data_IF_649466147428
#
_entry.id   IF_649466147428
#
_cell.length_a   1.000
_cell.length_b   1.000
_cell.length_c   1.000
_cell.angle_alpha   90.00
_cell.angle_beta   90.00
_cell.angle_gamma   90.00
#
_symmetry.space_group_name_H-M   'P 1'
#
loop_
_entity.id
_entity.type
_entity.pdbx_description
1 polymer ?
#
# COMPACT_ATOMS: atom_id res chain seq x y z
N UNK A 1 11.24 -21.82 -20.35
CA UNK A 1 11.18 -21.10 -18.50
C UNK A 1 12.55 -20.17 -18.60
N UNK A 2 13.69 -20.36 -19.02
CA UNK A 2 14.79 -19.40 -18.81
C UNK A 2 14.65 -18.07 -19.36
N UNK A 3 13.87 -17.45 -20.47
CA UNK A 3 13.86 -16.15 -20.69
C UNK A 3 12.71 -15.59 -19.82
N UNK A 4 11.88 -16.29 -18.96
CA UNK A 4 11.12 -15.63 -18.05
C UNK A 4 11.71 -15.71 -16.60
N UNK A 5 12.72 -16.44 -16.27
CA UNK A 5 13.57 -16.27 -15.24
C UNK A 5 14.18 -15.20 -15.38
N UNK A 6 14.90 -14.68 -16.29
CA UNK A 6 15.76 -13.48 -16.93
C UNK A 6 14.93 -12.77 -16.10
N UNK A 7 13.93 -12.62 -17.38
CA UNK A 7 13.07 -10.81 -17.07
C UNK A 7 12.97 -10.37 -15.95
N UNK A 8 12.38 -11.62 -14.79
CA UNK A 8 12.13 -11.50 -13.18
C UNK A 8 13.76 -10.91 -12.92
N UNK A 9 14.48 -11.66 -12.70
CA UNK A 9 15.76 -10.82 -12.34
C UNK A 9 16.13 -9.55 -12.54
N UNK A 10 15.62 -9.13 -14.06
CA UNK A 10 16.14 -7.77 -14.24
C UNK A 10 14.62 -7.24 -13.73
N UNK A 11 13.87 -7.38 -13.81
CA UNK A 11 12.89 -6.33 -13.26
C UNK A 11 13.23 -6.40 -11.19
N UNK A 12 13.58 -7.30 -10.79
CA UNK A 12 14.39 -7.23 -9.43
C UNK A 12 15.32 -5.82 -9.45
N UNK A 13 16.25 -6.02 -10.05
CA UNK A 13 17.24 -4.97 -9.55
C UNK A 13 16.97 -4.25 -10.22
N UNK A 14 16.21 -3.91 -11.65
CA UNK A 14 15.67 -2.15 -11.30
C UNK A 14 14.93 -2.12 -10.24
N UNK A 15 14.15 -2.58 -9.42
CA UNK A 15 13.28 -2.15 -8.53
C UNK A 15 14.23 -2.25 -7.49
N UNK A 16 15.57 -2.77 -7.04
CA UNK A 16 16.37 -2.65 -5.92
C UNK A 16 17.47 -1.34 -6.24
N UNK A 17 17.93 -0.90 -7.55
CA UNK A 17 18.36 0.02 -8.03
C UNK A 17 17.33 1.64 -7.48
N UNK A 18 15.81 1.51 -7.80
CA UNK A 18 14.97 2.27 -8.06
C UNK A 18 14.79 3.02 -5.94
N UNK A 19 14.76 1.48 -5.15
CA UNK A 19 14.78 1.71 -3.83
C UNK A 19 16.27 2.46 -3.89
N UNK A 20 17.15 1.66 -3.85
CA UNK A 20 18.18 2.18 -3.43
C UNK A 20 18.39 4.10 -4.00
N UNK A 21 17.97 4.03 -5.10
CA UNK A 21 18.18 5.40 -5.18
C UNK A 21 17.59 6.73 -4.54
N UNK A 22 15.87 5.89 -4.06
CA UNK A 22 14.83 6.81 -3.79
C UNK A 22 15.48 7.11 -2.14
N UNK A 23 15.69 6.07 -1.24
CA UNK A 23 16.61 5.90 0.00
C UNK A 23 17.89 6.80 -0.09
N UNK A 24 18.56 6.74 -1.25
CA UNK A 24 19.72 7.71 -1.19
C UNK A 24 19.46 8.87 -1.27
N UNK A 25 18.75 9.47 -1.95
CA UNK A 25 18.16 10.62 -2.15
C UNK A 25 17.14 11.00 -1.10
N UNK A 26 16.28 10.51 -0.05
CA UNK A 26 15.55 10.91 0.80
C UNK A 26 16.64 11.15 2.11
N UNK A 27 17.67 10.41 2.51
CA UNK A 27 18.80 10.25 3.54
C UNK A 27 19.98 11.69 3.57
N UNK A 28 19.84 11.71 2.34
CA UNK A 28 21.01 13.09 1.87
C UNK A 28 20.00 14.58 2.29
N UNK A 29 18.92 14.26 2.20
CA UNK A 29 18.07 15.46 2.59
C UNK A 29 17.50 16.07 3.35
N UNK A 30 17.08 14.56 4.07
CA UNK A 30 16.59 14.69 5.36
C UNK A 30 17.34 13.55 6.60
N UNK A 31 17.92 14.16 7.84
CA UNK A 31 18.15 13.39 8.72
C UNK A 31 16.19 12.56 9.63
N UNK A 32 16.43 11.59 10.39
CA UNK A 32 15.87 10.67 11.00
C UNK A 32 15.12 12.07 12.06
N UNK A 33 16.37 12.63 12.86
CA UNK A 33 15.56 13.37 13.46
C UNK A 33 14.81 14.62 13.07
N UNK A 34 15.58 15.03 11.97
CA UNK A 34 14.32 16.40 11.32
C UNK A 34 13.12 16.07 10.87
N UNK A 35 12.74 15.14 9.94
CA UNK A 35 11.16 13.93 9.56
C UNK A 35 10.77 13.92 10.68
N UNK A 36 10.72 13.55 11.96
CA UNK A 36 10.10 13.47 13.35
C UNK A 36 9.86 14.21 14.29
N UNK A 37 10.54 15.61 13.89
CA UNK A 37 10.12 16.97 14.56
C UNK A 37 8.89 17.42 14.47
N UNK A 38 8.41 18.01 15.88
CA UNK A 38 7.37 18.77 15.45
C UNK A 38 7.14 19.74 14.85
N UNK A 39 8.53 20.37 14.65
CA UNK A 39 8.37 21.79 13.67
C UNK A 39 8.49 21.86 12.36
N UNK A 40 9.26 20.32 11.89
CA UNK A 40 9.15 20.45 10.40
C UNK A 40 8.09 20.18 10.07
N UNK A 41 6.63 19.15 10.84
CA UNK A 41 5.77 18.61 10.60
C UNK A 41 4.78 20.10 10.58
N UNK A 42 4.61 21.13 11.28
CA UNK A 42 4.17 21.99 11.41
C UNK A 42 4.52 23.79 10.36
N UNK A 43 6.17 23.63 9.97
CA UNK A 43 6.22 24.23 8.68
C UNK A 43 5.72 23.84 7.25
N UNK A 44 5.89 22.67 7.33
CA UNK A 44 5.26 22.35 5.92
C UNK A 44 3.89 22.38 6.06
N UNK A 45 3.27 21.89 6.57
CA UNK A 45 1.67 22.16 7.19
C UNK A 45 1.30 23.28 6.31
N UNK A 46 1.52 24.42 7.04
CA UNK A 46 1.14 26.04 6.49
C UNK A 46 1.09 25.71 4.85
N UNK A 47 2.49 25.39 4.21
CA UNK A 47 2.49 25.09 2.78
C UNK A 47 1.63 24.30 2.19
N UNK A 48 1.26 22.91 2.98
CA UNK A 48 0.53 22.13 2.32
C UNK A 48 -0.69 22.49 2.17
N UNK A 49 -1.31 22.83 3.13
CA UNK A 49 -2.64 23.23 3.35
C UNK A 49 -3.18 24.42 2.24
N UNK A 50 -2.36 25.94 2.40
CA UNK A 50 -2.13 26.85 1.17
C UNK A 50 -2.09 25.92 -0.58
N UNK A 51 -1.12 25.23 -0.57
CA UNK A 51 -1.11 24.51 -1.77
C UNK A 51 -2.43 23.81 -2.42
N UNK A 52 -3.36 22.78 -0.93
CA UNK A 52 -4.62 22.49 -0.84
C UNK A 52 -5.61 23.10 -1.60
N UNK A 53 -5.52 24.11 -1.46
CA UNK A 53 -6.57 26.12 -1.10
C UNK A 53 -6.65 26.14 -2.73
N UNK A 54 -5.45 26.24 -2.88
CA UNK A 54 -4.86 26.63 -5.04
C UNK A 54 -5.88 25.29 -5.63
N UNK A 55 -5.60 24.06 -5.57
CA UNK A 55 -5.94 23.28 -6.69
C UNK A 55 -5.93 22.00 -5.82
N UNK A 56 -7.29 21.78 -5.36
CA UNK A 56 -7.84 20.50 -4.15
C UNK A 56 -7.66 19.29 -5.30
N UNK A 57 -8.14 19.29 -6.33
CA UNK A 57 -8.56 18.42 -7.29
C UNK A 57 -6.93 18.18 -7.76
N UNK A 58 -6.06 18.77 -8.45
CA UNK A 58 -4.72 18.11 -8.67
C UNK A 58 -3.84 17.95 -7.69
N UNK A 59 -3.86 18.12 -6.10
CA UNK A 59 -3.19 17.96 -5.35
C UNK A 59 -3.45 16.35 -4.65
N UNK A 60 -4.96 16.45 -4.78
CA UNK A 60 -5.17 14.76 -4.67
C UNK A 60 -4.98 13.89 -5.87
N UNK A 61 -4.95 14.00 -6.98
CA UNK A 61 -4.34 13.38 -7.96
C UNK A 61 -2.74 13.07 -7.69
N UNK A 62 -2.00 14.11 -7.62
CA UNK A 62 -0.25 14.13 -6.89
C UNK A 62 -0.49 13.14 -6.01
N UNK A 63 -1.07 13.08 -5.24
CA UNK A 63 -1.44 12.44 -3.55
C UNK A 63 -1.48 11.05 -3.93
N UNK A 64 -2.74 10.89 -4.61
CA UNK A 64 -3.04 8.83 -5.01
C UNK A 64 -2.28 8.69 -6.00
N UNK A 65 -1.24 9.08 -6.76
CA UNK A 65 -0.54 9.00 -7.95
C UNK A 65 1.09 8.89 -7.07
N UNK A 66 1.45 9.27 -5.73
CA UNK A 66 2.31 9.33 -5.54
C UNK A 66 2.42 8.16 -4.59
N UNK A 67 1.16 8.11 -3.60
CA UNK A 67 0.99 7.01 -2.45
C UNK A 67 0.93 5.55 -3.33
N UNK A 68 0.13 5.68 -4.46
CA UNK A 68 0.25 4.13 -5.36
C UNK A 68 1.37 3.88 -5.57
N UNK A 69 2.66 4.88 -6.04
CA UNK A 69 3.98 4.26 -5.89
C UNK A 69 4.90 3.61 -4.67
N UNK A 70 4.55 4.42 -3.70
CA UNK A 70 4.61 4.69 -2.45
C UNK A 70 4.49 3.07 -1.90
N UNK A 71 3.12 2.48 -2.29
CA UNK A 71 2.88 1.72 -1.61
C UNK A 71 3.07 0.40 -2.24
N UNK A 72 3.25 0.12 -3.40
CA UNK A 72 3.42 -0.69 -4.37
C UNK A 72 4.99 -0.78 -4.70
N UNK A 73 5.29 0.04 -5.38
CA UNK A 73 7.33 0.19 -5.53
C UNK A 73 7.77 0.01 -4.26
N UNK A 74 7.73 1.05 -3.74
CA UNK A 74 8.49 1.42 -2.91
C UNK A 74 8.52 0.55 -1.33
N UNK A 75 7.57 -0.31 -1.07
CA UNK A 75 6.82 -1.04 -0.35
C UNK A 75 6.76 -0.27 1.22
N UNK A 76 6.33 0.85 0.92
CA UNK A 76 6.12 1.96 2.26
C UNK A 76 4.91 1.32 2.93
N UNK A 77 5.18 2.21 4.12
CA UNK A 77 4.66 2.28 5.37
C UNK A 77 3.10 2.99 4.73
N UNK A 78 1.91 2.01 5.11
CA UNK A 78 0.66 2.61 5.09
C UNK A 78 -0.32 4.14 5.95
N UNK A 79 0.52 3.32 7.36
CA UNK A 79 0.08 4.46 8.35
C UNK A 79 0.79 5.87 7.92
N UNK A 80 2.25 6.28 8.01
CA UNK A 80 2.37 7.83 7.12
C UNK A 80 1.11 8.30 6.35
N UNK A 81 1.03 7.71 5.10
CA UNK A 81 0.12 7.49 4.43
C UNK A 81 -1.34 8.32 4.50
N UNK A 82 -1.61 7.77 5.43
CA UNK A 82 -3.00 7.77 5.87
C UNK A 82 -3.11 8.96 6.67
N UNK A 83 -2.31 9.23 7.56
CA UNK A 83 -1.68 10.45 8.47
C UNK A 83 -1.70 11.35 7.91
N UNK A 84 -0.69 11.36 6.72
CA UNK A 84 -0.88 12.56 5.82
C UNK A 84 -1.94 12.80 4.91
N UNK A 85 -2.80 11.99 4.60
CA UNK A 85 -4.19 12.12 4.04
C UNK A 85 -4.92 12.64 5.22
N UNK A 86 -5.24 11.77 6.15
CA UNK A 86 -5.75 13.41 7.29
C UNK A 86 -5.78 14.60 7.33
N UNK A 87 -4.10 14.86 7.51
CA UNK A 87 -3.70 15.66 7.65
C UNK A 87 -3.59 17.01 7.02
N UNK A 88 -3.74 16.63 5.31
CA UNK A 88 -3.62 17.35 4.34
C UNK A 88 -5.30 17.62 3.92
N UNK A 89 -6.33 16.61 3.40
CA UNK A 89 -7.59 16.76 3.28
C UNK A 89 -8.62 16.65 4.74
N UNK A 90 -8.23 16.48 5.91
CA UNK A 90 -9.24 16.21 7.10
C UNK A 90 -9.94 14.09 6.52
N UNK A 91 -10.62 14.62 7.94
CA UNK A 91 -10.89 13.27 8.13
C UNK A 91 -11.56 12.72 6.96
N UNK A 92 -12.91 12.94 6.60
CA UNK A 92 -13.85 12.60 5.27
C UNK A 92 -13.14 12.08 4.18
N UNK A 93 -12.73 13.30 3.51
CA UNK A 93 -11.74 13.50 2.09
C UNK A 93 -10.58 12.81 2.07
N UNK A 94 -9.87 12.75 2.86
CA UNK A 94 -8.34 12.45 3.49
C UNK A 94 -8.85 10.79 3.80
N UNK A 95 -9.96 10.29 4.26
CA UNK A 95 -10.85 8.85 4.12
C UNK A 95 -10.48 8.33 2.81
N UNK A 96 -11.40 9.08 2.16
CA UNK A 96 -11.64 8.22 1.04
C UNK A 96 -10.47 8.29 0.01
N UNK A 97 -9.54 9.38 0.11
CA UNK A 97 -8.16 9.42 -0.83
C UNK A 97 -7.48 8.28 -0.25
N UNK A 98 -7.13 7.83 0.87
CA UNK A 98 -6.56 6.73 1.44
C UNK A 98 -6.41 5.49 1.14
N UNK A 99 -8.38 5.20 1.03
CA UNK A 99 -8.47 4.47 0.73
C UNK A 99 -8.76 3.58 -1.07
N UNK A 100 -8.84 4.44 -1.73
CA UNK A 100 -8.57 4.33 -2.83
C UNK A 100 -6.88 4.04 -3.23
N UNK A 101 -6.30 4.80 -2.89
CA UNK A 101 -4.68 4.71 -2.71
C UNK A 101 -3.99 3.67 -2.31
N UNK A 102 -4.49 3.44 -0.71
CA UNK A 102 -4.01 1.95 -0.65
C UNK A 102 -4.64 0.61 -1.46
N UNK A 103 -6.26 0.50 -1.73
CA UNK A 103 -6.41 -0.53 -2.45
C UNK A 103 -6.02 -0.52 -3.85
N UNK A 104 -5.39 0.82 -4.43
CA UNK A 104 -4.91 0.81 -5.74
C UNK A 104 -3.41 0.14 -5.69
N UNK A 105 -2.35 0.91 -4.69
CA UNK A 105 -1.57 0.43 -4.36
C UNK A 105 -0.75 -1.48 -3.76
N UNK A 106 -1.85 -1.54 -2.76
CA UNK A 106 -1.85 -2.80 -2.59
C UNK A 106 -2.39 -3.89 -3.65
N UNK A 107 -3.24 -3.48 -4.68
CA UNK A 107 -3.58 -3.76 -5.75
C UNK A 107 -2.59 -4.63 -6.80
N UNK A 108 -1.44 -3.51 -7.34
CA UNK A 108 -0.21 -3.45 -7.75
C UNK A 108 0.42 -4.50 -7.24
N UNK A 109 1.02 -4.35 -5.93
CA UNK A 109 1.36 -5.21 -5.17
C UNK A 109 1.30 -6.63 -5.30
N UNK A 110 -0.18 -7.44 -5.48
CA UNK A 110 -0.87 -8.04 -5.25
C UNK A 110 -0.62 -8.53 -6.64
N UNK A 111 -0.33 -7.78 -7.72
CA UNK A 111 -0.31 -8.30 -9.32
C UNK A 111 1.26 -8.53 -9.32
N UNK A 112 2.46 -7.57 -9.04
CA UNK A 112 3.55 -8.10 -9.26
C UNK A 112 3.92 -9.39 -8.36
N UNK A 113 3.70 -9.64 -7.12
CA UNK A 113 3.50 -10.49 -6.12
C UNK A 113 3.48 -12.27 -6.28
N UNK A 114 1.61 -12.21 -6.87
CA UNK A 114 1.26 -12.84 -8.29
C UNK A 114 2.41 -13.12 -8.99
N UNK A 115 2.65 -12.08 -10.08
CA UNK A 115 3.53 -12.12 -11.20
C UNK A 115 5.30 -13.18 -10.63
N UNK A 116 5.76 -12.82 -9.55
CA UNK A 116 6.76 -13.60 -9.32
C UNK A 116 7.00 -14.40 -8.06
N UNK A 117 5.95 -14.55 -7.78
CA UNK A 117 6.12 -15.81 -6.35
C UNK A 117 5.05 -16.79 -6.86
N UNK A 118 4.25 -17.09 -7.92
CA UNK A 118 2.99 -17.77 -7.60
C UNK A 118 3.89 -18.98 -8.27
N UNK A 119 4.75 -19.57 -8.99
CA UNK A 119 5.53 -21.01 -9.46
C UNK A 119 6.34 -20.93 -7.96
N UNK A 120 6.48 -20.95 -7.18
CA UNK A 120 7.04 -20.91 -5.78
C UNK A 120 6.07 -21.32 -4.61
N UNK A 121 4.72 -20.48 -4.95
CA UNK A 121 4.06 -21.06 -4.19
C UNK A 121 3.45 -22.38 -4.25
N UNK A 122 2.74 -22.49 -5.50
CA UNK A 122 2.11 -24.17 -6.21
C UNK A 122 3.61 -24.67 -6.16
N UNK A 123 4.79 -24.67 -6.15
CA UNK A 123 5.78 -25.45 -5.77
C UNK A 123 5.73 -26.19 -4.18
N UNK A 124 6.35 -24.89 -3.47
CA UNK A 124 6.65 -25.07 -1.88
C UNK A 124 5.40 -25.30 -0.97
N UNK A 125 4.31 -24.77 -1.67
CA UNK A 125 2.86 -24.42 -0.70
C UNK A 125 1.59 -25.17 -0.84
N UNK A 126 1.68 -25.65 -2.40
CA UNK A 126 0.39 -26.39 -2.53
C UNK A 126 -0.30 -27.48 -2.37
N UNK A 127 0.42 -28.12 -1.23
CA UNK A 127 0.23 -29.16 -0.39
C UNK A 127 0.12 -29.13 0.97
N UNK A 128 0.38 -28.16 1.48
CA UNK A 128 0.83 -27.61 2.82
C UNK A 128 -0.62 -26.88 3.17
N UNK A 129 -1.18 -26.28 2.21
CA UNK A 129 -2.12 -24.92 2.66
C UNK A 129 -3.71 -25.19 1.85
N UNK A 130 -3.48 -26.53 1.51
CA UNK A 130 -4.47 -27.04 0.36
C UNK A 130 -5.93 -27.06 1.14
N UNK A 131 -6.07 -27.31 1.99
CA UNK A 131 -7.57 -27.07 3.01
C UNK A 131 -7.78 -25.72 2.80
N UNK A 132 -6.89 -24.95 3.19
CA UNK A 132 -6.81 -23.33 3.93
C UNK A 132 -7.40 -22.71 2.50
N UNK A 133 -6.73 -23.12 1.35
CA UNK A 133 -6.87 -22.19 0.08
C UNK A 133 -7.83 -23.05 -0.91
N UNK A 134 -8.87 -23.75 -0.48
CA UNK A 134 -10.27 -24.33 -1.31
C UNK A 134 -11.23 -23.66 0.01
N UNK A 135 -11.13 -23.51 1.19
CA UNK A 135 -11.76 -22.31 2.36
C UNK A 135 -11.78 -20.96 1.96
N UNK A 136 -10.61 -20.96 1.72
CA UNK A 136 -10.67 -19.16 1.32
C UNK A 136 -11.02 -18.71 0.31
N UNK A 137 -10.90 -20.03 -0.81
CA UNK A 137 -11.85 -19.28 -2.08
C UNK A 137 -13.17 -19.45 -2.30
N UNK A 138 -13.64 -20.45 -1.47
CA UNK A 138 -14.95 -20.55 -1.66
C UNK A 138 -15.72 -18.84 -0.74
N UNK A 139 -14.92 -18.24 -0.09
CA UNK A 139 -16.00 -16.98 0.23
C UNK A 139 -14.70 -15.89 0.26
N UNK A 140 -13.75 -15.86 -0.76
CA UNK A 140 -12.46 -14.83 -0.86
C UNK A 140 -12.70 -13.29 -0.86
N UNK A 141 -13.98 -13.17 -1.02
CA UNK A 141 -14.12 -11.52 -0.94
C UNK A 141 -14.35 -11.60 0.61
N UNK A 142 -14.96 -12.29 1.04
CA UNK A 142 -15.44 -11.99 2.73
C UNK A 142 -14.11 -12.06 3.22
N UNK A 143 -13.30 -13.22 3.00
CA UNK A 143 -11.95 -13.50 3.77
C UNK A 143 -10.98 -11.83 3.68
N UNK A 144 -10.74 -11.63 2.43
CA UNK A 144 -10.18 -10.57 2.25
C UNK A 144 -10.75 -9.38 2.97
N UNK A 145 -11.96 -8.70 2.60
CA UNK A 145 -12.63 -7.72 3.85
C UNK A 145 -12.37 -7.96 5.29
N UNK A 146 -12.64 -8.98 5.45
CA UNK A 146 -13.03 -9.63 7.42
C UNK A 146 -11.19 -9.43 7.93
N UNK A 147 -10.34 -9.98 7.14
CA UNK A 147 -8.84 -9.54 7.80
C UNK A 147 -8.13 -8.15 7.47
N UNK A 148 -8.69 -7.30 6.62
CA UNK A 148 -8.40 -6.07 6.48
C UNK A 148 -9.38 -4.88 7.43
N UNK A 149 -10.45 -5.74 7.61
CA UNK A 149 -11.17 -5.00 8.66
C UNK A 149 -11.04 -5.22 9.99
N UNK A 150 -10.45 -6.16 10.44
CA UNK A 150 -9.89 -6.96 11.49
C UNK A 150 -8.53 -5.56 12.07
N UNK A 151 -7.47 -5.99 10.94
CA UNK A 151 -6.33 -5.53 11.14
C UNK A 151 -5.09 -6.18 11.87
N UNK A 152 -4.37 -5.63 11.97
CA UNK A 152 -2.70 -6.37 12.99
C UNK A 152 -1.90 -7.22 11.95
N UNK A 153 -2.44 -7.22 10.83
CA UNK A 153 -1.57 -7.89 9.96
C UNK A 153 -0.52 -6.81 9.59
N UNK A 154 0.85 -6.85 9.31
CA UNK A 154 1.78 -6.04 8.95
C UNK A 154 1.16 -5.46 7.23
N UNK A 155 0.81 -4.51 6.73
CA UNK A 155 0.02 -3.93 5.85
C UNK A 155 1.09 -4.84 4.24
N UNK A 156 2.43 -4.73 4.32
CA UNK A 156 2.78 -5.43 3.34
C UNK A 156 2.63 -7.14 3.15
N UNK A 157 2.64 -7.77 4.25
CA UNK A 157 2.01 -8.84 4.98
C UNK A 157 1.18 -9.46 4.05
N UNK A 158 0.13 -8.60 4.35
CA UNK A 158 -1.82 -8.54 4.44
C UNK A 158 -1.77 -8.53 2.63
N UNK A 159 -0.77 -7.67 2.02
CA UNK A 159 -1.02 -7.47 0.26
C UNK A 159 -0.56 -8.70 -0.30
N UNK A 160 0.59 -9.62 0.67
CA UNK A 160 1.08 -11.13 -0.08
C UNK A 160 -0.07 -12.11 0.10
N UNK A 161 -0.50 -11.71 1.56
CA UNK A 161 -0.66 -13.38 1.48
C UNK A 161 -2.40 -13.76 0.92
N UNK A 162 -2.72 -12.70 0.01
CA UNK A 162 -3.63 -13.59 -0.62
C UNK A 162 -2.98 -14.57 -2.23
N UNK A 163 -1.67 -14.02 -2.38
CA UNK A 163 -0.97 -14.89 -3.50
C UNK A 163 -1.37 -16.51 -2.93
N UNK A 164 -0.76 -16.52 -1.51
CA UNK A 164 -0.69 -17.90 -1.21
C UNK A 164 -2.14 -18.96 -1.89
N UNK A 165 -3.41 -18.14 -1.89
CA UNK A 165 -4.79 -18.81 -2.23
C UNK A 165 -5.34 -18.59 -3.45
N UNK A 166 -4.30 -17.89 -4.38
CA UNK A 166 -4.80 -18.08 -5.50
C UNK A 166 -6.09 -17.18 -5.69
N UNK A 167 -6.36 -15.81 -4.75
CA UNK A 167 -7.24 -15.17 -4.85
C UNK A 167 -7.58 -14.41 -6.52
N UNK A 168 -9.38 -13.78 -6.37
CA UNK A 168 -9.17 -13.51 -7.94
C UNK A 168 -9.04 -12.10 -7.61
N UNK A 169 -8.36 -11.63 -8.21
CA UNK A 169 -8.07 -9.81 -8.32
C UNK A 169 -8.79 -9.06 -8.19
N UNK A 170 -10.04 -9.17 -8.25
CA UNK A 170 -11.37 -8.48 -8.24
C UNK A 170 -11.74 -8.16 -6.87
N UNK A 171 -11.75 -9.71 -6.18
CA UNK A 171 -12.03 -10.06 -4.56
C UNK A 171 -11.27 -9.21 -3.74
N UNK A 172 -10.01 -9.45 -4.16
CA UNK A 172 -8.83 -8.67 -3.56
C UNK A 172 -8.77 -7.02 -3.67
N UNK A 173 -9.28 -6.77 -5.13
CA UNK A 173 -9.56 -5.22 -4.77
C UNK A 173 -10.75 -4.40 -4.12
N UNK A 174 -11.64 -5.38 -4.34
CA UNK A 174 -13.19 -4.66 -3.88
C UNK A 174 -13.10 -4.93 -2.28
N UNK A 175 -12.24 -6.51 -1.02
CA UNK A 175 -12.12 -6.79 0.14
C UNK A 175 -11.19 -5.77 0.35
N UNK A 176 -10.43 -5.36 0.06
CA UNK A 176 -9.15 -4.25 0.65
C UNK A 176 -10.03 -2.71 0.37
N UNK A 177 -11.16 -2.71 -0.53
CA UNK A 177 -11.24 -0.94 -0.63
C UNK A 177 -12.19 -1.07 0.26
N UNK A 178 -13.05 -2.02 0.61
CA UNK A 178 -13.94 -1.63 1.48
C UNK A 178 -13.15 -1.84 3.34
N UNK A 179 -12.55 -3.13 3.21
CA UNK A 179 -11.90 -4.04 4.17
C UNK A 179 -11.11 -2.38 5.17
N UNK A 180 -10.23 -1.87 4.21
CA UNK A 180 -9.53 -0.90 5.26
C UNK A 180 -9.81 0.60 5.69
N UNK A 181 -11.41 0.41 5.00
CA UNK A 181 -12.10 2.07 5.30
C UNK A 181 -11.94 2.19 7.22
N UNK A 182 -12.16 1.25 8.23
CA UNK A 182 -12.33 1.68 9.67
C UNK A 182 -11.23 1.61 9.87
N UNK A 183 -9.82 1.08 9.75
CA UNK A 183 -8.59 1.66 10.12
C UNK A 183 -8.19 3.28 9.60
N UNK A 184 -8.33 2.92 8.51
CA UNK A 184 -7.93 4.18 7.74
C UNK A 184 -8.77 5.49 8.03
N UNK A 185 -10.05 5.46 8.68
CA UNK A 185 -10.71 6.49 9.02
C UNK A 185 -10.37 7.11 10.33
N UNK A 186 -9.90 5.83 11.54
CA UNK A 186 -9.41 6.35 12.87
C UNK A 186 -7.73 6.97 12.70
N UNK A 187 -7.43 6.17 11.87
CA UNK A 187 -5.83 6.85 11.31
C UNK A 187 -5.88 8.32 10.82
N UNK A 188 -7.14 8.40 9.81
CA UNK A 188 -6.93 9.66 9.38
C UNK A 188 -7.59 11.20 10.12
N UNK A 189 -8.40 10.55 10.99
CA UNK A 189 -9.07 10.95 12.08
C UNK A 189 -8.05 11.55 13.30
N UNK A 190 -7.05 10.94 13.29
CA UNK A 190 -5.20 11.16 14.01
C UNK A 190 -5.01 12.06 13.50
N UNK A 191 -4.85 12.24 12.30
CA UNK A 191 -4.04 12.83 11.12
C UNK A 191 -4.17 14.50 11.13
N UNK A 192 -5.73 13.74 11.36
CA UNK A 192 -6.62 15.60 11.30
C UNK A 192 -6.71 16.48 12.27
N UNK A 193 -6.21 15.93 13.15
CA UNK A 193 -6.50 16.65 14.75
C UNK A 193 -7.68 16.50 15.62
#
# INVERSE_FOLDING_TARGET
MQRMKNIKIWIGLIYLLLLSVFLYFLFSKFSIQEITTYNFIKSNSEYLINLRESNLFLISIAFIAFGILWISVLQGFGSPLVLASGFVFGIYFGTVIAVITLSLGATLTYIFANFFFKSLVEEKFANRFKFLEEKIQANEFIAILVYRFIGGIPFQIANLLPVLFNIKLKNYFLGTFLGVIPQVFIIASLGAG
#
